data_IF_389387438276
#
_entry.id   IF_389387438276
#
_cell.length_a   1.000
_cell.length_b   1.000
_cell.length_c   1.000
_cell.angle_alpha   90.00
_cell.angle_beta   90.00
_cell.angle_gamma   90.00
#
_symmetry.space_group_name_H-M   'P 1'
#
loop_
_entity.id
_entity.type
_entity.pdbx_description
1 polymer ?
#
# COMPACT_ATOMS: atom_id res chain seq x y z
N UNK A 1 65.99 -32.48 -39.23
CA UNK A 1 66.09 -32.82 -40.54
C UNK A 1 64.44 -32.14 -40.77
N UNK A 2 64.09 -31.29 -41.51
CA UNK A 2 64.74 -30.22 -42.42
C UNK A 2 63.90 -30.39 -43.35
N UNK A 3 63.24 -29.09 -43.88
CA UNK A 3 62.54 -29.11 -45.44
C UNK A 3 61.45 -29.45 -45.52
N UNK A 4 60.70 -28.99 -46.61
CA UNK A 4 60.21 -27.33 -47.00
C UNK A 4 58.96 -27.20 -47.62
N UNK A 5 58.48 -25.98 -47.14
CA UNK A 5 57.81 -25.16 -47.91
C UNK A 5 57.54 -25.44 -49.52
N UNK A 6 56.70 -25.23 -50.37
CA UNK A 6 55.73 -23.74 -50.42
C UNK A 6 54.81 -24.09 -51.58
N UNK A 7 54.24 -23.24 -51.18
CA UNK A 7 52.30 -23.11 -52.80
C UNK A 7 53.35 -22.97 -53.90
N UNK A 8 52.00 -22.84 -55.18
CA UNK A 8 51.84 -22.12 -55.77
C UNK A 8 50.33 -22.18 -56.77
N UNK A 9 49.61 -21.62 -57.03
CA UNK A 9 48.86 -21.51 -58.10
C UNK A 9 49.67 -21.82 -59.68
N UNK A 10 48.41 -21.54 -60.67
CA UNK A 10 47.13 -20.79 -61.25
C UNK A 10 46.93 -21.60 -62.55
N UNK A 11 45.93 -20.99 -62.91
CA UNK A 11 45.37 -20.51 -64.51
C UNK A 11 44.27 -20.63 -64.61
N UNK A 12 42.70 -20.17 -65.01
CA UNK A 12 42.67 -19.28 -65.74
C UNK A 12 42.25 -19.92 -66.91
N UNK A 13 41.22 -19.05 -67.73
CA UNK A 13 40.42 -17.66 -68.16
C UNK A 13 39.21 -18.44 -69.16
N UNK A 14 38.11 -17.49 -68.56
CA UNK A 14 37.68 -16.39 -69.31
C UNK A 14 35.88 -15.94 -69.29
N UNK A 15 35.49 -15.27 -69.34
CA UNK A 15 35.94 -13.25 -69.22
C UNK A 15 33.80 -13.18 -68.59
N UNK A 16 34.14 -11.74 -68.11
CA UNK A 16 33.58 -10.70 -68.51
C UNK A 16 32.29 -10.42 -69.46
N UNK A 17 31.54 -9.72 -69.08
CA UNK A 17 31.70 -7.91 -68.61
C UNK A 17 30.95 -7.52 -68.08
N UNK A 18 30.78 -6.22 -67.55
CA UNK A 18 29.98 -5.32 -66.59
C UNK A 18 28.95 -4.30 -67.38
N UNK A 19 28.01 -4.19 -66.70
CA UNK A 19 27.36 -2.36 -66.79
C UNK A 19 26.35 -2.11 -66.30
N UNK A 20 26.18 -0.78 -65.52
CA UNK A 20 25.28 -0.01 -64.79
C UNK A 20 24.17 0.05 -65.67
N UNK A 21 22.96 0.26 -65.10
CA UNK A 21 22.36 1.58 -65.20
C UNK A 21 20.95 1.95 -64.80
N UNK A 22 20.19 2.67 -64.31
CA UNK A 22 19.31 3.36 -63.71
C UNK A 22 17.94 3.16 -64.53
N UNK A 23 16.87 3.54 -62.91
CA UNK A 23 15.87 4.28 -63.97
C UNK A 23 14.74 3.45 -64.45
N UNK A 24 13.86 3.11 -63.67
CA UNK A 24 11.70 3.82 -63.31
C UNK A 24 11.52 4.28 -65.16
N UNK A 25 10.27 3.53 -65.24
CA UNK A 25 9.38 4.23 -66.00
C UNK A 25 8.12 3.72 -65.74
N UNK A 26 6.89 3.58 -65.62
CA UNK A 26 6.40 5.00 -65.61
C UNK A 26 4.84 5.05 -66.52
N UNK A 27 3.85 5.46 -66.57
CA UNK A 27 3.41 5.53 -67.45
C UNK A 27 1.55 4.63 -68.05
N UNK A 28 0.40 5.31 -67.69
CA UNK A 28 0.54 6.97 -68.45
C UNK A 28 -0.83 6.97 -68.09
N UNK A 29 -0.98 7.81 -67.95
CA UNK A 29 -2.20 9.19 -68.15
C UNK A 29 -2.52 9.44 -69.06
N UNK A 30 -3.90 9.59 -69.60
CA UNK A 30 -4.25 11.37 -70.59
C UNK A 30 -5.35 11.83 -70.07
N UNK A 31 -5.17 13.04 -69.38
CA UNK A 31 -6.56 14.28 -69.09
C UNK A 31 -7.50 14.95 -70.57
N UNK A 32 -8.56 15.09 -69.99
CA UNK A 32 -8.43 16.68 -70.99
C UNK A 32 -9.63 17.43 -70.01
N UNK A 33 -9.20 18.67 -70.26
CA UNK A 33 -10.35 20.10 -70.18
C UNK A 33 -11.71 19.36 -71.12
N UNK A 34 -12.62 20.83 -70.58
CA UNK A 34 -12.78 22.23 -70.11
C UNK A 34 -14.39 22.74 -69.73
N UNK A 35 -14.69 23.77 -69.52
CA UNK A 35 -15.49 24.80 -69.42
C UNK A 35 -17.32 24.41 -69.09
N UNK A 36 -17.55 25.36 -68.24
CA UNK A 36 -19.09 26.23 -68.38
C UNK A 36 -19.81 26.30 -67.44
N UNK A 37 -19.78 27.33 -66.60
CA UNK A 37 -21.29 28.18 -66.23
C UNK A 37 -22.14 27.75 -65.69
N UNK A 38 -22.96 28.43 -64.57
CA UNK A 38 -24.57 28.85 -64.00
C UNK A 38 -25.18 27.97 -63.58
N UNK A 39 -26.10 27.49 -62.82
CA UNK A 39 -26.73 28.66 -61.53
C UNK A 39 -27.04 28.24 -60.39
N UNK A 40 -27.53 29.20 -59.20
CA UNK A 40 -28.16 29.12 -58.52
C UNK A 40 -29.21 28.22 -58.30
N UNK A 41 -29.66 26.74 -57.45
CA UNK A 41 -30.85 27.07 -56.62
C UNK A 41 -30.74 26.46 -55.34
N UNK A 42 -31.15 26.95 -54.02
CA UNK A 42 -31.39 26.34 -52.70
C UNK A 42 -32.71 25.00 -52.74
N UNK A 43 -32.41 24.08 -51.95
CA UNK A 43 -33.43 23.56 -50.85
C UNK A 43 -33.07 22.72 -50.24
N UNK A 44 -32.60 22.54 -49.15
CA UNK A 44 -33.46 22.11 -47.60
C UNK A 44 -32.43 20.69 -47.91
N UNK A 45 -31.33 19.85 -47.31
CA UNK A 45 -31.03 18.97 -46.30
C UNK A 45 -31.67 18.47 -45.03
N UNK A 46 -32.34 18.42 -44.46
CA UNK A 46 -33.03 17.68 -42.85
C UNK A 46 -31.54 17.16 -42.58
N UNK A 47 -30.94 17.39 -41.49
CA UNK A 47 -29.84 16.61 -40.64
C UNK A 47 -30.34 16.26 -39.21
N UNK A 48 -30.42 15.66 -38.93
CA UNK A 48 -30.83 15.11 -37.73
C UNK A 48 -29.81 15.56 -36.42
N UNK A 49 -29.85 16.21 -35.78
CA UNK A 49 -28.86 16.59 -34.79
C UNK A 49 -29.24 15.52 -33.53
N UNK A 50 -27.86 14.33 -33.37
CA UNK A 50 -27.92 13.91 -32.33
C UNK A 50 -27.48 14.85 -31.14
N UNK A 51 -28.44 15.20 -30.29
CA UNK A 51 -27.77 15.90 -29.00
C UNK A 51 -27.14 14.39 -28.55
N UNK A 52 -26.09 14.78 -27.91
CA UNK A 52 -25.26 14.26 -26.56
C UNK A 52 -26.42 14.74 -25.44
N UNK A 53 -27.11 14.06 -24.76
CA UNK A 53 -27.44 15.24 -23.68
C UNK A 53 -26.76 14.15 -22.55
N UNK A 54 -25.21 15.01 -22.16
CA UNK A 54 -24.80 14.83 -20.69
C UNK A 54 -25.85 15.32 -19.83
N UNK A 55 -26.22 14.33 -18.84
CA UNK A 55 -26.95 14.58 -17.44
C UNK A 55 -25.86 15.18 -16.84
N UNK A 56 -25.92 16.43 -16.57
CA UNK A 56 -25.04 17.54 -15.79
C UNK A 56 -25.44 16.76 -14.42
N UNK A 57 -25.28 16.30 -13.71
CA UNK A 57 -24.80 15.82 -12.16
C UNK A 57 -24.95 16.83 -11.10
N UNK A 58 -25.71 17.22 -10.59
CA UNK A 58 -26.38 18.38 -9.78
C UNK A 58 -25.34 18.50 -8.84
N UNK A 59 -24.80 19.19 -8.69
CA UNK A 59 -24.20 19.87 -7.17
C UNK A 59 -24.56 19.17 -5.96
N UNK A 60 -24.68 18.60 -5.63
CA UNK A 60 -25.28 18.47 -4.40
C UNK A 60 -24.35 19.44 -3.05
N UNK A 61 -25.22 20.07 -2.74
CA UNK A 61 -24.78 21.67 -1.88
C UNK A 61 -24.38 20.81 -0.27
N UNK A 62 -22.65 20.54 -0.73
CA UNK A 62 -22.16 20.29 0.88
C UNK A 62 -22.35 21.48 1.53
N UNK A 63 -23.52 20.76 2.94
CA UNK A 63 -23.28 21.10 4.12
C UNK A 63 -22.41 22.40 4.52
N UNK A 64 -22.19 23.56 5.19
CA UNK A 64 -21.47 24.06 6.08
C UNK A 64 -20.71 23.57 6.85
N UNK A 65 -19.69 22.63 6.22
CA UNK A 65 -18.44 22.00 6.97
C UNK A 65 -17.53 22.84 7.67
N UNK A 66 -16.69 22.42 8.20
CA UNK A 66 -15.41 22.99 8.57
C UNK A 66 -14.59 22.82 7.23
N UNK A 67 -13.93 24.03 6.93
CA UNK A 67 -13.33 23.75 5.16
C UNK A 67 -11.92 23.06 5.81
N UNK A 68 -11.44 22.00 5.48
CA UNK A 68 -10.28 21.24 5.19
C UNK A 68 -9.08 21.83 4.40
N UNK A 69 -7.92 22.54 5.11
CA UNK A 69 -7.09 23.09 4.72
C UNK A 69 -5.59 21.88 4.14
N UNK A 70 -5.37 22.27 3.06
CA UNK A 70 -4.27 21.54 2.51
C UNK A 70 -3.02 22.28 2.41
N UNK A 71 -2.08 22.18 3.23
CA UNK A 71 -1.07 22.62 3.45
C UNK A 71 0.26 21.40 2.46
N UNK A 72 1.01 22.20 1.57
CA UNK A 72 1.80 21.09 1.41
C UNK A 72 3.07 21.23 2.05
N UNK A 73 3.66 19.83 1.92
CA UNK A 73 5.16 19.57 3.51
C UNK A 73 6.20 20.00 1.91
N UNK A 74 7.00 20.72 2.37
CA UNK A 74 8.48 21.24 1.86
C UNK A 74 9.09 19.70 0.93
N UNK A 75 8.62 18.67 1.18
CA UNK A 75 8.75 17.43 0.65
C UNK A 75 8.23 16.58 -0.42
N UNK A 76 6.69 17.51 -0.62
CA UNK A 76 5.68 16.92 -1.69
C UNK A 76 4.70 15.92 -1.05
N UNK A 77 4.89 15.94 0.28
CA UNK A 77 3.38 15.68 0.38
C UNK A 77 2.49 16.48 1.36
N UNK A 78 1.60 16.56 1.84
CA UNK A 78 0.95 17.18 2.47
C UNK A 78 0.42 17.08 3.90
N UNK A 79 -0.19 17.95 4.67
CA UNK A 79 -0.74 18.53 5.70
C UNK A 79 -2.19 18.45 5.64
N UNK A 80 -3.37 17.96 6.32
CA UNK A 80 -4.69 18.12 6.43
C UNK A 80 -4.95 18.65 7.54
N UNK A 81 -5.63 19.74 7.68
CA UNK A 81 -6.09 20.51 9.19
C UNK A 81 -7.12 21.45 8.89
N UNK A 82 -7.87 21.56 9.89
CA UNK A 82 -8.94 22.77 9.97
C UNK A 82 -8.82 24.16 9.53
N UNK A 83 -8.94 24.72 8.53
CA UNK A 83 -9.26 25.91 8.06
C UNK A 83 -9.57 26.89 9.72
N UNK A 84 -8.44 27.71 9.90
CA UNK A 84 -8.68 28.83 11.03
C UNK A 84 -9.47 29.55 10.47
N UNK A 85 -11.03 29.28 11.00
CA UNK A 85 -12.43 30.43 11.37
C UNK A 85 -12.00 30.43 12.93
N UNK A 86 -10.93 31.52 13.37
CA UNK A 86 -10.40 31.93 14.39
C UNK A 86 -10.18 31.60 15.63
N UNK A 87 -9.55 29.82 15.54
CA UNK A 87 -9.79 29.18 16.60
C UNK A 87 -8.26 29.16 17.33
N UNK A 88 -8.02 28.84 18.00
CA UNK A 88 -6.51 29.06 19.18
C UNK A 88 -6.44 27.92 20.39
N UNK A 89 -6.75 26.45 18.92
CA UNK A 89 -6.69 25.40 19.52
C UNK A 89 -5.49 24.53 18.73
N UNK A 90 -4.23 24.24 19.01
CA UNK A 90 -3.46 23.49 17.57
C UNK A 90 -3.73 21.82 18.37
N UNK A 91 -3.31 21.01 16.57
CA UNK A 91 -4.12 19.81 16.82
C UNK A 91 -2.96 18.80 17.71
N UNK A 92 -3.07 18.40 18.83
CA UNK A 92 -2.60 17.50 19.11
C UNK A 92 -1.95 15.67 19.20
N UNK A 93 -2.78 15.59 17.76
CA UNK A 93 -3.20 13.74 17.59
C UNK A 93 -2.38 14.08 16.14
N UNK A 94 -0.96 13.43 16.05
CA UNK A 94 -1.01 13.24 14.21
C UNK A 94 -1.25 12.14 13.92
N UNK A 95 -1.94 11.60 12.92
CA UNK A 95 -2.39 11.02 12.05
C UNK A 95 -1.76 10.49 10.62
N UNK A 96 -0.52 9.85 10.79
CA UNK A 96 0.47 9.17 9.63
C UNK A 96 -0.20 8.13 8.71
N UNK A 97 -0.79 8.79 7.56
CA UNK A 97 -1.21 8.05 6.42
C UNK A 97 -0.24 7.70 5.31
N UNK A 98 -0.14 6.18 5.43
CA UNK A 98 1.03 5.55 4.29
C UNK A 98 0.16 4.98 2.82
N UNK A 99 0.76 5.49 1.86
CA UNK A 99 0.49 4.70 0.51
C UNK A 99 0.94 3.50 0.31
N UNK A 100 0.19 2.30 -0.22
CA UNK A 100 0.33 1.26 -0.73
C UNK A 100 1.32 1.36 -1.87
N UNK A 101 2.01 0.02 -2.69
CA UNK A 101 2.81 0.26 -4.13
C UNK A 101 2.24 1.21 -5.19
N UNK A 102 2.86 1.42 -5.87
CA UNK A 102 2.80 2.66 -6.98
C UNK A 102 1.47 3.55 -6.75
N UNK A 103 1.39 3.93 -5.33
CA UNK A 103 0.68 4.85 -4.77
C UNK A 103 1.81 6.18 -4.68
N UNK A 104 0.69 6.98 -4.22
CA UNK A 104 0.79 8.41 -4.09
C UNK A 104 0.00 9.30 -2.40
N UNK A 105 0.74 10.15 -1.67
CA UNK A 105 -0.25 10.54 -0.94
C UNK A 105 -1.39 11.07 -1.21
N UNK A 106 -1.56 11.50 -2.24
CA UNK A 106 -2.82 11.80 -2.64
C UNK A 106 -4.21 10.47 -3.00
N UNK A 107 -3.49 9.44 -2.72
CA UNK A 107 -4.94 8.19 -2.43
C UNK A 107 -5.28 8.32 -1.19
N UNK A 108 -4.84 9.24 0.05
CA UNK A 108 -5.51 9.54 1.11
C UNK A 108 -6.48 10.81 1.29
N UNK A 109 -6.06 11.61 0.08
CA UNK A 109 -7.10 12.91 0.29
C UNK A 109 -8.09 12.15 0.55
N UNK A 110 -9.12 12.30 0.67
CA UNK A 110 -10.40 11.63 0.74
C UNK A 110 -10.79 11.39 2.55
N UNK A 111 -10.20 10.49 2.48
CA UNK A 111 -9.85 10.02 4.24
C UNK A 111 -9.26 11.26 4.93
N UNK A 112 -8.41 11.63 4.40
CA UNK A 112 -7.59 12.94 5.42
C UNK A 112 -8.58 14.09 5.64
N UNK A 113 -9.72 14.34 4.24
CA UNK A 113 -10.37 15.18 4.53
C UNK A 113 -10.96 15.09 5.74
N UNK A 114 -11.88 13.56 5.73
CA UNK A 114 -13.14 12.96 6.73
C UNK A 114 -12.77 13.04 8.10
N UNK A 115 -11.26 12.67 8.44
CA UNK A 115 -10.54 12.57 9.63
C UNK A 115 -10.50 14.26 10.37
N UNK A 116 -10.61 15.45 9.30
CA UNK A 116 -9.99 16.45 10.12
C UNK A 116 -11.38 17.06 10.00
N UNK A 117 -12.44 16.75 9.36
CA UNK A 117 -14.08 16.89 9.55
C UNK A 117 -14.43 16.56 11.27
N UNK A 118 -14.27 15.59 11.50
CA UNK A 118 -14.70 14.63 12.25
C UNK A 118 -13.73 14.75 13.35
N UNK A 119 -12.64 15.31 13.08
CA UNK A 119 -12.08 15.65 14.87
C UNK A 119 -11.11 17.15 14.30
N UNK A 120 -11.64 18.25 13.70
CA UNK A 120 -11.04 19.73 13.75
C UNK A 120 -9.97 20.13 14.82
N UNK A 121 -10.14 19.71 15.90
CA UNK A 121 -9.40 20.35 16.99
C UNK A 121 -8.64 19.51 17.46
N UNK A 122 -8.29 18.33 17.23
CA UNK A 122 -7.26 17.34 17.84
C UNK A 122 -6.51 16.76 16.64
N UNK A 123 -6.82 16.77 15.58
CA UNK A 123 -6.04 15.64 14.78
C UNK A 123 -5.47 16.82 13.80
N UNK A 124 -3.91 16.26 13.01
CA UNK A 124 -3.48 16.91 12.37
C UNK A 124 -3.17 15.43 11.26
N UNK A 125 -3.42 15.91 10.32
CA UNK A 125 -3.52 14.68 9.14
C UNK A 125 -2.15 14.35 8.18
N UNK A 126 -1.43 13.60 8.42
CA UNK A 126 0.28 14.12 7.54
C UNK A 126 -0.15 13.13 6.53
N UNK A 127 -0.52 13.63 5.24
CA UNK A 127 -0.09 12.45 3.85
C UNK A 127 1.12 11.78 3.85
N UNK A 128 1.93 10.98 3.83
CA UNK A 128 2.89 10.50 3.62
C UNK A 128 3.40 10.61 2.11
N UNK A 129 5.04 11.30 1.75
CA UNK A 129 5.35 11.40 0.52
C UNK A 129 6.50 10.43 0.37
N UNK A 130 7.15 10.07 1.80
CA UNK A 130 8.69 9.66 1.07
C UNK A 130 8.52 8.10 0.21
N UNK A 131 7.53 7.66 -0.02
CA UNK A 131 7.30 6.42 -1.02
C UNK A 131 6.52 6.28 -2.01
N UNK A 132 7.16 7.49 -3.00
CA UNK A 132 5.46 7.45 -4.01
C UNK A 132 6.18 6.96 -5.46
N UNK A 133 5.58 6.56 -6.26
CA UNK A 133 5.80 5.85 -7.28
C UNK A 133 6.48 4.71 -7.54
N UNK A 134 8.03 5.21 -8.15
CA UNK A 134 8.90 3.66 -8.61
C UNK A 134 9.64 3.90 -6.79
N UNK A 135 9.57 4.90 -5.96
CA UNK A 135 10.16 4.74 -5.00
C UNK A 135 9.69 3.58 -3.69
N UNK A 136 8.48 3.04 -4.30
CA UNK A 136 7.15 1.42 -3.54
C UNK A 136 8.66 0.26 -3.78
N UNK A 137 9.48 0.49 -4.47
CA UNK A 137 10.23 -0.53 -5.00
C UNK A 137 11.48 -0.80 -4.55
N UNK A 138 11.87 0.20 -3.91
CA UNK A 138 13.08 0.14 -2.86
C UNK A 138 13.29 -1.11 -1.89
N UNK A 139 12.36 -1.44 -1.19
CA UNK A 139 12.23 -2.71 -0.13
C UNK A 139 11.51 -1.77 1.08
N UNK A 140 10.56 -2.72 1.88
CA UNK A 140 10.23 -2.05 3.14
C UNK A 140 11.23 -1.49 3.76
N UNK A 141 12.06 -2.07 3.99
CA UNK A 141 13.12 -1.41 5.14
C UNK A 141 13.59 -0.18 4.83
N UNK A 142 13.78 0.08 3.29
CA UNK A 142 14.53 1.18 2.76
C UNK A 142 13.36 2.32 2.81
N UNK A 143 12.06 1.81 2.28
CA UNK A 143 10.97 2.32 2.90
C UNK A 143 10.40 3.07 4.07
N UNK A 144 10.94 1.96 5.19
CA UNK A 144 10.37 2.39 6.69
C UNK A 144 11.36 3.17 7.10
N UNK A 145 12.75 3.37 7.18
CA UNK A 145 13.71 4.49 7.49
C UNK A 145 13.09 5.99 6.65
N UNK A 146 12.95 5.83 5.59
CA UNK A 146 12.47 7.32 5.33
C UNK A 146 11.29 7.85 5.61
N UNK A 147 9.83 6.34 5.89
CA UNK A 147 9.01 7.13 6.71
C UNK A 147 9.21 7.69 7.89
N UNK A 148 10.32 7.06 9.00
CA UNK A 148 11.02 7.25 10.08
C UNK A 148 11.49 8.55 9.90
N UNK A 149 12.12 9.00 9.11
CA UNK A 149 13.01 10.19 9.23
C UNK A 149 11.84 11.62 8.83
N UNK A 150 10.76 11.03 7.85
CA UNK A 150 9.57 12.29 7.32
C UNK A 150 8.78 12.47 8.55
N UNK A 151 8.35 11.53 9.79
CA UNK A 151 7.69 11.37 10.76
C UNK A 151 8.59 12.50 11.71
N UNK A 152 9.72 12.13 12.07
CA UNK A 152 10.29 12.96 12.93
C UNK A 152 10.60 14.35 12.72
N UNK A 153 10.82 14.84 11.03
CA UNK A 153 10.41 16.02 10.40
C UNK A 153 8.80 16.66 10.59
N UNK A 154 8.41 15.67 10.85
CA UNK A 154 6.58 16.44 10.81
C UNK A 154 6.58 17.20 12.20
N UNK A 155 6.49 15.80 13.45
CA UNK A 155 6.47 16.15 14.82
C UNK A 155 7.54 17.20 15.26
N UNK A 156 9.10 17.30 14.79
CA UNK A 156 9.30 18.48 15.15
C UNK A 156 8.96 20.07 14.72
N UNK A 157 8.37 19.97 13.67
CA UNK A 157 7.39 20.86 12.92
C UNK A 157 6.29 21.61 13.13
N UNK A 158 5.79 20.62 14.76
CA UNK A 158 4.73 20.86 15.71
C UNK A 158 4.88 20.41 16.52
N UNK A 159 5.24 20.97 17.64
CA UNK A 159 5.51 20.59 19.12
C UNK A 159 4.91 20.14 19.83
N UNK A 160 3.47 20.94 19.44
CA UNK A 160 1.87 21.06 20.38
C UNK A 160 1.44 19.28 20.18
N UNK A 161 2.44 18.77 19.23
CA UNK A 161 1.58 17.14 19.23
C UNK A 161 2.17 16.46 20.31
N UNK A 162 0.91 15.14 20.93
CA UNK A 162 1.03 14.45 21.98
C UNK A 162 0.99 13.28 21.64
N UNK A 163 -0.01 12.85 21.00
CA UNK A 163 0.06 11.70 20.58
C UNK A 163 0.18 11.39 18.87
N UNK A 164 0.10 10.16 18.54
CA UNK A 164 0.87 9.60 16.91
C UNK A 164 -0.32 8.05 16.69
N UNK A 165 -0.80 8.49 15.57
CA UNK A 165 -1.31 6.75 14.90
C UNK A 165 -1.02 6.72 13.58
N UNK A 166 -0.72 5.96 12.89
CA UNK A 166 -0.63 5.48 11.76
C UNK A 166 -1.88 4.61 10.95
N UNK A 167 -1.69 5.01 9.99
CA UNK A 167 -2.90 4.27 8.56
C UNK A 167 -2.00 3.29 7.71
N UNK A 168 -2.01 2.32 7.09
CA UNK A 168 -0.92 2.52 5.96
C UNK A 168 -2.50 1.13 5.26
N UNK A 169 -2.13 1.45 4.06
CA UNK A 169 -3.03 0.73 3.16
C UNK A 169 -1.76 -0.06 2.35
N UNK A 170 -2.03 -1.36 2.29
CA UNK A 170 -1.74 -2.80 1.11
C UNK A 170 0.03 -2.37 1.49
N UNK A 171 0.74 -2.30 0.72
CA UNK A 171 2.67 -2.11 1.43
C UNK A 171 2.73 -1.31 2.36
N UNK A 172 1.73 0.13 2.78
CA UNK A 172 1.62 1.26 3.50
C UNK A 172 1.68 0.80 5.19
N UNK A 173 1.00 -0.50 5.09
CA UNK A 173 1.31 -0.98 6.32
C UNK A 173 2.45 -2.00 7.28
N UNK A 174 2.97 -2.76 6.20
CA UNK A 174 4.43 -3.11 5.98
C UNK A 174 5.33 -1.96 6.18
N UNK A 175 5.01 -0.83 5.88
CA UNK A 175 6.50 0.47 5.91
C UNK A 175 6.31 0.72 7.03
N UNK A 176 5.15 0.84 7.32
CA UNK A 176 4.57 1.97 8.61
C UNK A 176 5.15 0.78 9.70
N UNK A 177 4.63 -0.39 9.74
CA UNK A 177 5.33 -1.54 10.64
C UNK A 177 6.54 -1.26 10.87
N UNK A 178 7.83 -1.06 9.73
CA UNK A 178 9.21 -0.97 9.73
C UNK A 178 9.45 0.21 10.69
N UNK A 179 8.77 1.33 10.08
CA UNK A 179 9.27 2.87 10.44
C UNK A 179 9.02 3.02 11.86
N UNK A 180 7.53 2.36 12.56
CA UNK A 180 7.34 2.28 14.58
C UNK A 180 8.82 1.87 14.79
N UNK A 181 9.27 0.72 14.10
CA UNK A 181 10.42 -0.14 14.88
C UNK A 181 11.67 0.80 15.07
N UNK A 182 11.80 1.48 13.91
CA UNK A 182 13.11 2.34 13.59
C UNK A 182 12.99 3.61 14.87
N UNK A 183 12.04 4.34 15.02
CA UNK A 183 11.56 5.72 15.46
C UNK A 183 11.68 4.96 16.65
N UNK A 184 11.01 3.91 17.23
CA UNK A 184 11.29 3.18 18.54
C UNK A 184 12.47 2.93 19.06
N UNK A 185 13.71 2.41 18.25
CA UNK A 185 14.92 1.98 18.56
C UNK A 185 16.01 4.02 18.85
N UNK A 186 15.35 4.53 17.85
CA UNK A 186 15.92 5.83 18.21
C UNK A 186 15.16 6.86 19.98
N UNK A 187 14.01 6.47 19.70
CA UNK A 187 13.77 6.95 21.35
C UNK A 187 14.36 6.72 22.27
N UNK A 188 14.50 4.80 21.98
CA UNK A 188 15.66 4.16 23.50
C UNK A 188 16.86 4.58 23.51
N UNK A 189 17.76 4.97 22.25
CA UNK A 189 18.78 5.78 22.22
C UNK A 189 19.12 7.16 22.97
N UNK A 190 18.00 7.90 22.37
CA UNK A 190 18.04 9.14 23.25
C UNK A 190 17.71 8.98 24.59
N UNK A 191 17.13 7.87 25.34
CA UNK A 191 16.93 8.30 26.70
C UNK A 191 18.07 7.54 27.68
N UNK A 192 18.91 6.39 26.82
CA UNK A 192 19.92 5.78 27.43
C UNK A 192 21.38 7.37 27.60
N UNK A 193 20.96 8.31 26.78
CA UNK A 193 21.56 9.06 26.28
C UNK A 193 22.19 10.12 27.61
N UNK A 194 20.70 10.07 28.04
CA UNK A 194 20.83 11.62 29.23
C UNK A 194 20.59 11.23 30.51
N UNK A 195 20.47 9.32 30.67
CA UNK A 195 20.89 8.55 32.34
C UNK A 195 22.09 8.71 32.44
N UNK A 196 23.06 8.96 31.55
CA UNK A 196 24.42 8.52 32.06
C UNK A 196 24.93 9.89 32.88
N UNK A 197 23.93 10.58 33.56
CA UNK A 197 24.56 12.01 34.30
C UNK A 197 23.65 12.11 35.39
N UNK A 198 23.24 10.55 35.98
CA UNK A 198 22.41 10.75 37.38
C UNK A 198 22.41 9.45 38.03
N UNK A 199 22.68 9.16 39.32
CA UNK A 199 22.90 8.73 40.59
C UNK A 199 21.83 7.36 40.14
N UNK A 200 22.55 6.00 39.88
CA UNK A 200 21.77 4.78 40.18
C UNK A 200 21.61 4.67 41.39
N UNK A 201 19.98 5.01 41.79
CA UNK A 201 19.47 4.49 42.86
C UNK A 201 17.88 4.09 42.67
N UNK A 202 17.48 3.05 42.76
CA UNK A 202 15.50 2.84 42.52
C UNK A 202 15.33 1.72 41.25
N UNK A 203 15.60 0.67 40.81
CA UNK A 203 14.63 -0.44 40.50
C UNK A 203 13.55 -0.61 41.30
N UNK A 204 12.42 0.05 40.89
CA UNK A 204 11.34 -0.35 42.05
C UNK A 204 10.63 -1.15 40.19
N UNK A 205 10.23 -2.26 41.13
CA UNK A 205 9.79 -3.52 40.12
C UNK A 205 8.30 -3.52 40.20
N UNK A 206 7.68 -2.99 39.14
CA UNK A 206 6.25 -2.92 38.93
C UNK A 206 5.53 -3.00 37.68
N UNK A 207 5.09 -3.97 37.26
CA UNK A 207 4.65 -4.72 36.06
C UNK A 207 4.67 -4.05 34.67
N UNK A 208 5.47 -5.13 33.66
CA UNK A 208 5.47 -4.37 32.63
C UNK A 208 4.53 -4.25 31.47
N UNK A 209 4.41 -2.50 31.77
CA UNK A 209 3.98 -2.06 30.72
C UNK A 209 5.06 -1.38 29.98
N UNK A 210 5.36 -1.53 28.21
CA UNK A 210 6.76 -0.91 27.70
C UNK A 210 6.33 0.63 27.56
N UNK A 211 6.70 1.32 28.48
CA UNK A 211 6.62 2.97 28.40
C UNK A 211 7.59 3.57 27.79
N UNK A 212 7.13 3.11 26.40
CA UNK A 212 7.73 3.93 25.28
C UNK A 212 6.95 4.66 24.08
N UNK A 213 7.84 5.92 23.65
CA UNK A 213 7.31 6.81 22.74
C UNK A 213 7.33 6.35 21.26
N UNK A 214 6.58 6.78 20.36
CA UNK A 214 7.59 6.77 19.07
C UNK A 214 7.44 8.11 18.19
N UNK A 215 8.81 8.33 18.18
CA UNK A 215 9.23 10.23 17.54
C UNK A 215 8.71 10.93 18.90
N UNK A 216 8.91 10.82 20.05
CA UNK A 216 8.66 11.37 21.04
C UNK A 216 7.04 11.62 21.53
N UNK A 217 6.64 10.78 20.63
CA UNK A 217 4.78 11.56 20.78
C UNK A 217 4.23 9.86 21.20
N UNK A 218 2.76 9.50 21.72
CA UNK A 218 2.23 8.76 22.56
C UNK A 218 1.87 7.89 21.46
N UNK A 219 2.47 6.66 21.33
CA UNK A 219 1.25 5.95 20.17
C UNK A 219 -0.59 5.49 20.65
N UNK A 220 -1.13 5.79 19.84
CA UNK A 220 -2.65 5.54 19.84
C UNK A 220 -2.91 4.33 19.11
N UNK A 221 -2.99 4.78 17.63
CA UNK A 221 -3.56 3.36 17.02
C UNK A 221 -2.52 3.39 15.50
N UNK A 222 -2.65 1.82 15.47
CA UNK A 222 -1.54 1.41 14.06
C UNK A 222 -3.24 0.73 13.58
N UNK A 223 -3.54 1.75 12.49
CA UNK A 223 -4.39 1.01 11.90
C UNK A 223 -3.58 0.44 9.93
N UNK A 224 -4.42 -1.17 9.85
CA UNK A 224 -3.95 -1.33 8.37
C UNK A 224 -5.34 -1.93 7.50
N UNK A 225 -4.76 -1.67 6.26
CA UNK A 225 -6.34 -1.60 5.45
C UNK A 225 -5.38 -2.65 3.91
N UNK A 226 -6.03 -3.99 4.17
CA UNK A 226 -5.73 -4.62 3.32
C UNK A 226 -4.18 -4.93 2.89
N UNK A 227 -3.38 -4.94 4.13
CA UNK A 227 -1.83 -5.20 4.07
C UNK A 227 -1.59 -6.61 4.15
N UNK A 228 -0.51 -7.18 3.10
CA UNK A 228 0.17 -8.48 3.24
C UNK A 228 0.74 -9.03 4.50
N UNK A 229 0.39 -8.70 5.73
CA UNK A 229 1.06 -8.68 7.06
C UNK A 229 1.93 -9.96 6.91
N UNK A 230 1.71 -11.10 6.35
CA UNK A 230 2.25 -12.39 5.98
C UNK A 230 3.01 -12.78 4.46
N UNK A 231 2.92 -11.91 4.11
CA UNK A 231 3.38 -11.62 2.20
C UNK A 231 2.32 -12.28 1.33
N UNK A 232 2.43 -12.36 0.21
CA UNK A 232 1.79 -12.10 -1.11
C UNK A 232 1.89 -13.71 -1.38
N UNK A 233 2.88 -14.76 -1.14
CA UNK A 233 3.21 -16.05 -1.20
C UNK A 233 2.07 -17.32 -0.82
N UNK A 234 2.02 -17.81 -1.74
CA UNK A 234 1.03 -19.19 -1.54
C UNK A 234 -0.35 -19.05 -1.09
N UNK A 235 -0.86 -17.73 -1.15
CA UNK A 235 -2.24 -17.44 -0.96
C UNK A 235 -3.05 -17.84 -2.04
N UNK A 236 -3.66 -19.21 -2.01
CA UNK A 236 -4.90 -19.38 -3.32
C UNK A 236 -5.78 -18.40 -3.64
N UNK A 237 -5.69 -17.33 -3.33
CA UNK A 237 -6.62 -16.20 -2.83
C UNK A 237 -5.87 -14.41 -3.53
N UNK A 238 -4.98 -14.82 -4.25
CA UNK A 238 -3.98 -14.24 -5.37
C UNK A 238 -4.62 -14.87 -6.71
N UNK A 239 -5.76 -14.74 -7.56
CA UNK A 239 -6.08 -14.74 -8.62
C UNK A 239 -5.54 -13.70 -9.41
N UNK A 240 -4.09 -13.90 -9.75
CA UNK A 240 -3.60 -12.88 -10.49
C UNK A 240 -4.02 -13.16 -12.36
N UNK A 241 -4.05 -14.61 -12.09
CA UNK A 241 -4.46 -15.85 -13.33
C UNK A 241 -5.51 -16.96 -12.99
N UNK A 242 -6.80 -16.82 -12.27
CA UNK A 242 -7.62 -17.97 -12.06
C UNK A 242 -7.22 -18.99 -11.74
N UNK A 243 -6.28 -19.15 -10.33
CA UNK A 243 -6.06 -20.06 -9.17
C UNK A 243 -5.32 -21.54 -9.37
N UNK A 244 -4.60 -21.24 -11.11
CA UNK A 244 -3.25 -22.09 -11.48
C UNK A 244 -2.17 -21.89 -10.71
N UNK A 245 -1.37 -22.94 -9.75
CA UNK A 245 -0.61 -23.22 -9.25
C UNK A 245 0.83 -22.49 -9.70
N UNK A 246 1.18 -22.58 -10.82
CA UNK A 246 2.33 -22.71 -12.23
C UNK A 246 2.49 -21.43 -11.84
N UNK A 247 1.23 -20.57 -12.31
CA UNK A 247 1.50 -18.92 -12.05
C UNK A 247 2.11 -18.48 -10.48
N UNK A 248 2.14 -18.99 -9.77
CA UNK A 248 2.67 -18.48 -8.45
C UNK A 248 4.08 -18.19 -8.58
N UNK A 249 4.28 -19.50 -8.92
CA UNK A 249 5.97 -19.53 -9.41
C UNK A 249 6.47 -18.44 -10.52
N UNK A 250 5.33 -18.09 -11.65
CA UNK A 250 5.76 -17.19 -12.21
C UNK A 250 5.77 -15.72 -11.85
N UNK A 251 4.63 -15.58 -11.12
CA UNK A 251 4.72 -14.13 -9.98
C UNK A 251 5.76 -14.12 -8.93
N UNK A 252 6.27 -15.27 -8.22
CA UNK A 252 7.50 -15.30 -7.62
C UNK A 252 8.70 -14.49 -8.91
N UNK A 253 8.82 -15.03 -9.54
CA UNK A 253 9.58 -15.17 -10.96
C UNK A 253 9.42 -13.46 -11.30
N UNK A 254 8.32 -13.39 -10.88
CA UNK A 254 8.25 -11.56 -11.81
C UNK A 254 8.36 -10.50 -10.55
N UNK A 255 8.57 -11.59 -9.58
CA UNK A 255 8.79 -10.51 -8.43
C UNK A 255 9.55 -9.45 -8.04
N UNK A 256 10.95 -9.93 -9.30
CA UNK A 256 12.29 -8.62 -9.69
C UNK A 256 11.73 -7.65 -10.11
N UNK A 257 10.44 -7.64 -10.89
CA UNK A 257 9.91 -6.53 -11.82
C UNK A 257 9.15 -5.36 -10.62
N UNK A 258 9.23 -5.85 -9.41
CA UNK A 258 8.85 -4.91 -7.95
C UNK A 258 10.14 -4.24 -7.37
N UNK A 259 11.05 -4.77 -7.84
CA UNK A 259 12.42 -4.39 -7.15
C UNK A 259 12.63 -5.58 -6.06
N UNK A 260 13.35 -4.75 -5.35
CA UNK A 260 13.19 -4.89 -3.53
C UNK A 260 12.36 -5.14 -3.09
N UNK A 261 10.89 -4.95 -2.91
CA UNK A 261 9.82 -5.07 -2.45
C UNK A 261 9.09 -6.40 -2.86
N UNK A 262 9.19 -6.53 -4.02
CA UNK A 262 8.51 -7.68 -4.67
C UNK A 262 9.41 -9.25 -3.65
N UNK A 263 10.36 -8.96 -3.63
CA UNK A 263 11.32 -10.05 -3.01
C UNK A 263 10.73 -10.15 -1.34
N UNK A 264 10.55 -8.82 -0.52
CA UNK A 264 9.84 -9.03 0.38
C UNK A 264 8.92 -9.40 0.78
N UNK A 265 7.49 -9.06 -0.25
CA UNK A 265 6.54 -9.18 -0.02
C UNK A 265 6.20 -11.29 -0.89
N UNK A 266 7.51 -11.50 -1.14
CA UNK A 266 7.00 -13.37 -2.03
C UNK A 266 8.15 -13.56 -1.00
N UNK A 267 8.49 -13.45 0.58
CA UNK A 267 9.13 -13.84 1.23
C UNK A 267 10.81 -14.59 0.45
N UNK A 268 11.03 -14.02 -0.65
CA UNK A 268 12.64 -15.02 -1.24
C UNK A 268 13.20 -13.97 -1.30
N UNK A 269 13.69 -13.15 -0.36
CA UNK A 269 14.67 -12.17 -0.03
C UNK A 269 15.67 -13.19 0.66
N UNK A 270 16.33 -12.39 0.88
CA UNK A 270 17.87 -13.43 1.61
C UNK A 270 18.99 -12.48 2.01
N UNK A 271 18.74 -11.23 2.74
CA UNK A 271 19.52 -10.10 3.09
C UNK A 271 20.60 -10.88 3.82
N UNK A 272 21.98 -10.74 3.45
CA UNK A 272 23.10 -11.02 4.46
C UNK A 272 22.96 -12.84 5.18
N UNK A 273 22.40 -13.64 4.87
CA UNK A 273 21.69 -14.77 4.63
C UNK A 273 20.87 -15.02 6.04
N UNK A 274 20.31 -13.91 6.34
CA UNK A 274 19.36 -13.35 7.57
C UNK A 274 17.83 -14.11 6.24
N UNK A 275 17.25 -14.65 7.31
CA UNK A 275 15.77 -14.75 6.92
C UNK A 275 14.60 -13.60 6.63
N UNK A 276 13.78 -13.66 5.70
CA UNK A 276 13.00 -12.80 4.91
C UNK A 276 12.94 -12.42 5.79
N UNK A 277 12.41 -10.62 5.73
CA UNK A 277 12.57 -9.19 6.21
C UNK A 277 11.12 -9.52 6.63
N UNK A 278 9.66 -9.79 6.44
CA UNK A 278 8.12 -10.39 7.08
C UNK A 278 8.52 -10.89 8.01
N UNK A 279 9.32 -12.27 8.11
CA UNK A 279 9.46 -13.51 9.13
C UNK A 279 10.28 -12.41 10.09
N UNK A 280 11.22 -11.77 10.03
CA UNK A 280 11.96 -11.04 10.94
C UNK A 280 10.81 -10.19 11.45
N UNK A 281 9.71 -8.98 10.90
CA UNK A 281 9.09 -8.32 11.42
C UNK A 281 8.23 -9.38 12.03
N UNK A 282 7.51 -10.23 12.74
CA UNK A 282 7.23 -11.29 13.19
C UNK A 282 7.84 -11.42 14.93
N UNK A 283 8.85 -10.54 14.75
CA UNK A 283 9.70 -10.53 15.90
C UNK A 283 10.60 -9.82 16.82
N UNK A 284 11.02 -9.65 17.85
CA UNK A 284 12.23 -8.61 18.35
C UNK A 284 13.66 -9.16 18.36
N UNK A 285 13.93 -8.72 17.70
CA UNK A 285 15.82 -8.93 16.99
C UNK A 285 16.60 -7.85 17.91
N UNK A 286 17.77 -7.88 18.08
CA UNK A 286 19.07 -7.12 18.39
C UNK A 286 18.86 -5.81 18.04
N UNK A 287 19.18 -5.77 16.79
CA UNK A 287 18.46 -4.59 15.81
C UNK A 287 17.72 -3.90 16.25
N UNK A 288 16.30 -4.23 15.81
CA UNK A 288 15.07 -4.10 15.53
C UNK A 288 13.69 -4.67 16.71
N UNK A 289 13.30 -4.01 17.19
CA UNK A 289 12.38 -4.11 18.36
C UNK A 289 10.68 -3.90 18.04
N UNK A 290 10.39 -4.86 16.59
CA UNK A 290 9.20 -4.64 16.36
C UNK A 290 7.96 -4.85 16.83
N UNK A 291 7.81 -5.91 17.56
CA UNK A 291 6.81 -6.65 18.81
C UNK A 291 6.81 -5.48 19.24
N UNK A 292 8.06 -5.34 20.11
CA UNK A 292 7.97 -4.25 21.13
C UNK A 292 7.01 -3.39 20.97
N UNK A 293 7.69 -2.59 20.06
CA UNK A 293 7.20 -1.19 19.01
C UNK A 293 6.05 -1.03 18.77
N UNK A 294 4.89 -2.39 18.33
CA UNK A 294 3.87 -2.57 18.19
C UNK A 294 3.05 -2.78 19.09
N UNK A 295 3.43 -3.05 20.58
CA UNK A 295 2.69 -3.24 21.39
C UNK A 295 2.70 -1.76 22.07
N UNK A 296 3.18 -0.83 22.06
CA UNK A 296 3.10 0.49 22.29
C UNK A 296 1.74 0.95 22.16
N UNK A 297 1.31 0.51 20.94
CA UNK A 297 0.24 1.31 20.31
C UNK A 297 -1.24 0.91 21.26
N UNK A 298 -2.17 1.80 22.04
CA UNK A 298 -3.57 0.93 22.66
C UNK A 298 -4.24 0.45 21.71
N UNK A 299 -4.02 0.94 20.61
CA UNK A 299 -5.28 -0.30 19.41
C UNK A 299 -4.48 -0.96 18.25
N UNK A 300 -4.49 -1.74 17.71
CA UNK A 300 -3.89 -1.94 16.59
C UNK A 300 -5.29 -2.97 16.02
N UNK A 301 -5.21 -2.27 14.39
CA UNK A 301 -6.67 -2.48 13.46
C UNK A 301 -6.49 -3.17 12.56
N UNK A 302 -7.00 -4.43 11.80
CA UNK A 302 -6.66 -5.27 11.00
C UNK A 302 -7.86 -4.97 9.76
N UNK A 303 -8.08 -3.36 9.07
CA UNK A 303 -9.54 -3.73 7.76
C UNK A 303 -8.85 -5.00 6.67
N UNK A 304 -9.89 -5.75 6.31
CA UNK A 304 -9.31 -6.64 5.61
C UNK A 304 -10.30 -6.98 4.46
N UNK A 305 -10.40 -7.32 3.38
CA UNK A 305 -11.63 -7.40 2.12
C UNK A 305 -11.60 -8.94 2.22
N UNK A 306 -12.54 -9.50 2.40
CA UNK A 306 -13.18 -10.79 3.01
C UNK A 306 -13.26 -11.43 0.93
N UNK A 307 -13.51 -10.64 0.42
CA UNK A 307 -13.75 -10.96 -0.96
C UNK A 307 -13.48 -9.84 -2.19
N UNK A 308 -12.89 -10.36 -3.65
CA UNK A 308 -12.54 -9.30 -4.59
C UNK A 308 -11.66 -8.24 -4.27
N UNK A 309 -10.39 -8.88 -3.17
CA UNK A 309 -9.24 -8.62 -3.50
C UNK A 309 -8.40 -9.84 -4.15
N UNK A 310 -7.97 -9.15 -5.03
CA UNK A 310 -7.12 -9.84 -6.02
C UNK A 310 -5.18 -9.67 -6.08
N UNK A 311 -5.09 -8.75 -5.10
CA UNK A 311 -3.64 -8.22 -4.43
C UNK A 311 -3.50 -9.35 -3.17
N UNK A 312 -4.43 -8.90 -2.16
CA UNK A 312 -3.71 -9.30 -1.12
C UNK A 312 -4.80 -10.00 -0.36
N UNK A 313 -4.40 -11.71 -0.07
CA UNK A 313 -5.36 -12.21 0.50
C UNK A 313 -6.32 -12.21 1.70
N UNK A 314 -7.26 -12.27 2.22
CA UNK A 314 -7.98 -12.15 3.17
C UNK A 314 -6.97 -12.49 4.48
N UNK A 315 -6.39 -14.10 4.50
CA UNK A 315 -5.92 -14.58 5.27
C UNK A 315 -4.67 -13.61 6.19
N UNK A 316 -3.90 -13.30 4.55
CA UNK A 316 -3.20 -12.62 4.96
C UNK A 316 -3.27 -11.21 5.28
N UNK A 317 -3.84 -10.21 5.53
CA UNK A 317 -4.39 -9.36 5.60
C UNK A 317 -5.04 -9.18 7.10
N UNK A 318 -5.85 -10.23 7.20
CA UNK A 318 -6.36 -10.22 8.85
C UNK A 318 -5.92 -10.90 9.79
N UNK A 319 -4.30 -11.33 9.48
CA UNK A 319 -3.68 -12.01 10.41
C UNK A 319 -4.45 -13.14 10.87
N UNK A 320 -5.15 -14.46 10.29
CA UNK A 320 -5.90 -15.23 10.56
C UNK A 320 -5.03 -16.31 9.41
N UNK A 321 -5.63 -17.47 10.07
CA UNK A 321 -5.26 -18.99 9.15
C UNK A 321 -6.39 -19.41 8.59
N UNK A 322 -6.42 -19.71 7.27
CA UNK A 322 -7.21 -19.94 6.34
C UNK A 322 -8.50 -20.82 7.15
N UNK A 323 -8.28 -21.81 8.15
CA UNK A 323 -9.50 -22.08 8.62
C UNK A 323 -10.03 -21.44 9.61
N UNK A 324 -9.73 -20.36 9.91
CA UNK A 324 -10.15 -19.78 11.52
C UNK A 324 -10.42 -18.43 10.10
N UNK A 325 -11.03 -18.42 9.15
CA UNK A 325 -12.09 -16.73 8.17
C UNK A 325 -13.41 -17.26 8.64
N UNK A 326 -13.91 -16.00 8.94
CA UNK A 326 -14.92 -16.42 9.21
C UNK A 326 -16.23 -17.03 7.70
N UNK A 327 -16.73 -17.96 8.04
CA UNK A 327 -17.72 -17.96 7.46
C UNK A 327 -18.67 -16.97 6.83
N UNK A 328 -19.26 -16.95 5.99
CA UNK A 328 -19.92 -15.11 5.38
C UNK A 328 -21.71 -15.41 7.12
N UNK A 329 -21.50 -14.67 7.59
CA UNK A 329 -22.36 -13.94 8.62
C UNK A 329 -23.99 -13.59 8.45
N UNK A 330 -24.71 -14.29 8.73
CA UNK A 330 -26.12 -13.28 8.22
C UNK A 330 -26.54 -12.40 9.54
N UNK A 331 -25.57 -11.85 10.41
CA UNK A 331 -25.25 -10.54 10.98
C UNK A 331 -25.17 -9.73 10.57
N UNK A 332 -25.82 -9.14 9.88
CA UNK A 332 -25.21 -7.65 9.45
C UNK A 332 -25.12 -6.22 10.48
N UNK A 333 -23.64 -6.01 10.23
CA UNK A 333 -23.06 -4.86 11.12
C UNK A 333 -24.21 -3.67 10.14
N UNK A 334 -24.36 -2.69 11.33
CA UNK A 334 -24.90 -1.33 11.10
C UNK A 334 -24.54 -0.87 9.79
N UNK A 335 -23.03 -0.74 9.37
CA UNK A 335 -22.17 -0.55 8.35
C UNK A 335 -21.89 -1.31 7.00
N UNK A 336 -23.01 -0.43 5.60
CA UNK A 336 -23.01 -1.62 5.09
C UNK A 336 -22.13 -2.53 4.11
N UNK A 337 -20.73 -2.43 4.01
CA UNK A 337 -19.51 -3.19 3.68
C UNK A 337 -18.97 -3.64 4.72
N UNK A 338 -19.22 -3.47 5.92
CA UNK A 338 -18.62 -4.24 7.32
C UNK A 338 -19.26 -5.46 7.13
N UNK A 339 -18.56 -6.69 7.50
CA UNK A 339 -19.02 -8.26 7.06
C UNK A 339 -19.00 -8.61 8.59
N UNK A 340 -17.79 -8.69 8.88
CA UNK A 340 -17.52 -9.21 10.36
C UNK A 340 -16.82 -7.80 11.03
N UNK A 341 -16.85 -8.52 12.43
CA UNK A 341 -16.05 -7.11 13.31
C UNK A 341 -15.59 -8.28 15.05
N UNK A 342 -14.04 -8.48 14.76
CA UNK A 342 -13.72 -9.53 15.77
C UNK A 342 -13.04 -8.17 16.87
N UNK A 343 -13.62 -7.47 17.71
CA UNK A 343 -13.20 -6.46 19.15
C UNK A 343 -11.86 -6.93 19.15
N UNK A 344 -11.35 -7.51 19.81
CA UNK A 344 -10.09 -8.47 20.65
C UNK A 344 -9.65 -9.64 20.73
N UNK A 345 -8.93 -9.77 19.67
CA UNK A 345 -8.61 -10.91 19.44
C UNK A 345 -6.69 -11.43 20.04
N UNK A 346 -6.76 -12.07 20.99
CA UNK A 346 -5.32 -12.87 21.51
C UNK A 346 -5.03 -14.04 21.04
N UNK A 347 -3.95 -14.38 20.70
CA UNK A 347 -3.78 -16.15 20.38
C UNK A 347 -3.79 -16.73 21.72
N UNK A 348 -5.10 -17.17 22.15
CA UNK A 348 -4.84 -18.40 23.38
C UNK A 348 -3.80 -19.15 23.16
N UNK A 349 -2.91 -19.36 24.19
CA UNK A 349 -1.77 -20.37 24.48
C UNK A 349 -2.27 -21.54 24.61
N UNK A 350 -3.39 -22.16 24.83
CA UNK A 350 -4.09 -23.20 25.06
C UNK A 350 -4.77 -24.11 23.71
N UNK A 351 -4.58 -23.28 22.91
CA UNK A 351 -4.97 -23.90 21.49
C UNK A 351 -4.11 -24.74 20.95
N UNK A 352 -2.88 -24.99 21.84
CA UNK A 352 -1.54 -25.79 21.23
C UNK A 352 -2.13 -27.58 20.80
N UNK A 353 -3.26 -27.82 21.24
CA UNK A 353 -3.88 -29.03 21.15
C UNK A 353 -4.36 -29.72 19.68
N UNK A 354 -3.21 -30.47 19.18
CA UNK A 354 -3.48 -31.45 17.95
C UNK A 354 -4.03 -30.94 16.87
N UNK A 355 -3.17 -30.72 15.89
CA UNK A 355 -2.96 -30.45 14.77
C UNK A 355 -1.40 -31.57 14.33
N UNK A 356 -0.97 -32.83 14.50
CA UNK A 356 -0.63 -33.97 14.19
C UNK A 356 -0.29 -34.46 12.95
N UNK A 357 -1.26 -33.78 12.08
CA UNK A 357 -1.24 -34.44 10.81
C UNK A 357 -0.29 -34.73 9.82
N UNK A 358 0.19 -35.40 9.31
CA UNK A 358 1.73 -35.76 8.31
C UNK A 358 1.20 -35.07 7.07
N UNK A 359 1.53 -33.85 6.58
CA UNK A 359 1.61 -33.37 5.54
C UNK A 359 3.03 -32.82 4.94
N UNK A 360 3.72 -32.98 4.15
CA UNK A 360 4.99 -32.25 4.22
C UNK A 360 4.68 -30.71 3.85
N UNK A 361 4.75 -30.13 5.09
CA UNK A 361 4.96 -29.22 4.91
C UNK A 361 5.62 -27.79 4.34
N UNK A 362 5.39 -27.05 3.24
CA UNK A 362 6.26 -26.03 2.14
C UNK A 362 6.64 -25.31 3.07
N UNK A 363 8.48 -24.80 3.17
CA UNK A 363 8.51 -23.96 4.26
C UNK A 363 7.89 -22.94 4.17
N UNK A 364 7.25 -22.09 3.09
CA UNK A 364 6.29 -21.18 2.69
C UNK A 364 4.74 -20.80 3.98
N UNK A 365 4.62 -22.31 4.38
CA UNK A 365 3.29 -22.55 5.60
C UNK A 365 3.95 -22.31 6.78
N UNK A 366 5.21 -22.75 7.02
CA UNK A 366 6.17 -22.53 8.27
C UNK A 366 6.17 -21.28 8.54
N UNK A 367 6.54 -20.35 7.06
CA UNK A 367 6.74 -18.93 7.97
C UNK A 367 5.44 -18.21 8.08
N UNK A 368 4.56 -18.59 7.14
CA UNK A 368 2.85 -17.90 7.59
C UNK A 368 2.38 -18.22 9.19
N UNK A 369 3.02 -19.14 9.24
CA UNK A 369 2.44 -19.48 10.67
C UNK A 369 3.17 -19.10 11.68
N UNK A 370 4.69 -18.90 11.67
CA UNK A 370 5.35 -17.91 12.46
C UNK A 370 4.98 -16.68 12.59
N UNK A 371 5.07 -16.17 11.79
CA UNK A 371 4.51 -14.61 11.08
C UNK A 371 2.91 -14.79 11.98
N UNK A 372 1.94 -15.61 11.97
CA UNK A 372 0.94 -15.07 12.58
C UNK A 372 1.04 -15.33 13.84
N UNK A 373 1.49 -16.65 14.64
CA UNK A 373 2.13 -16.79 15.91
C UNK A 373 2.98 -15.49 16.56
N UNK A 374 3.86 -14.90 15.33
CA UNK A 374 4.29 -13.77 16.16
C UNK A 374 3.26 -12.44 16.53
N UNK A 375 2.61 -11.71 15.50
CA UNK A 375 1.77 -10.61 15.53
C UNK A 375 0.86 -10.69 16.13
N UNK A 376 0.21 -11.61 16.28
CA UNK A 376 -0.89 -12.48 17.07
C UNK A 376 -0.47 -12.49 18.87
N UNK A 377 0.47 -12.28 19.09
CA UNK A 377 1.08 -12.62 20.58
C UNK A 377 0.08 -10.97 20.93
N UNK A 378 0.05 -10.03 20.01
CA UNK A 378 -0.56 -8.86 20.60
C UNK A 378 -2.17 -8.91 19.92
N UNK A 379 -2.48 -7.71 20.99
CA UNK A 379 -4.03 -8.24 20.53
C UNK A 379 -4.71 -7.26 19.31
N UNK A 380 -5.16 -7.50 18.37
CA UNK A 380 -5.67 -7.15 16.87
C UNK A 380 -7.65 -6.97 17.08
N UNK A 381 -8.11 -5.61 16.72
CA UNK A 381 -9.15 -5.32 16.20
C UNK A 381 -9.18 -5.80 14.46
N UNK A 382 -10.02 -7.28 14.24
CA UNK A 382 -10.09 -7.55 12.91
C UNK A 382 -11.55 -6.89 12.56
N UNK A 383 -11.59 -6.34 11.14
CA UNK A 383 -12.75 -5.83 10.47
C UNK A 383 -12.48 -6.60 9.05
N UNK A 384 -13.68 -7.39 8.81
CA UNK A 384 -13.49 -7.98 7.36
C UNK A 384 -14.78 -7.46 6.56
N UNK A 385 -14.31 -6.30 5.30
CA UNK A 385 -14.94 -5.40 4.28
C UNK A 385 -15.42 -6.20 3.22
N UNK A 386 -16.28 -6.21 2.54
CA UNK A 386 -17.28 -6.98 1.29
C UNK A 386 -17.52 -5.90 0.67
N UNK A 387 -16.94 -5.66 -0.55
CA UNK A 387 -18.15 -4.89 -1.94
C UNK A 387 -19.12 -5.37 -2.65
N UNK A 388 -19.23 -6.50 -2.14
CA UNK A 388 -20.04 -7.91 -3.02
C UNK A 388 -21.14 -7.18 -3.78
N UNK A 389 -21.82 -5.94 -3.11
CA UNK A 389 -22.94 -5.35 -3.83
C UNK A 389 -22.78 -4.46 -4.39
N UNK A 390 -21.59 -3.87 -4.59
CA UNK A 390 -21.24 -2.79 -5.49
C UNK A 390 -20.49 -3.40 -6.81
N UNK A 391 -20.32 -2.21 -8.02
CA UNK A 391 -19.86 -2.84 -9.34
C UNK A 391 -18.75 -1.91 -8.80
N UNK A 392 -17.63 -1.47 -7.77
CA UNK A 392 -16.24 -1.24 -7.18
C UNK A 392 -15.92 -2.83 -6.28
N UNK A 393 -16.35 -3.69 -6.80
CA UNK A 393 -15.99 -4.77 -6.06
C UNK A 393 -14.69 -5.20 -6.89
N UNK A 394 -14.95 -5.07 -8.20
CA UNK A 394 -13.43 -5.50 -9.04
C UNK A 394 -12.10 -4.83 -8.12
N UNK A 395 -12.40 -3.26 -7.42
CA UNK A 395 -11.79 -2.50 -7.16
C UNK A 395 -11.43 -2.37 -5.71
N UNK A 396 -11.79 -3.72 -5.04
CA UNK A 396 -12.07 -3.65 -3.39
C UNK A 396 -10.79 -3.49 -2.60
N UNK A 397 -9.43 -3.68 -3.59
CA UNK A 397 -8.03 -3.32 -3.04
C UNK A 397 -8.27 -1.75 -2.42
N UNK A 398 -8.24 -1.01 -3.68
CA UNK A 398 -8.50 0.67 -3.62
C UNK A 398 -9.88 1.02 -2.92
N UNK A 399 -10.93 0.29 -3.26
CA UNK A 399 -12.09 1.04 -2.23
C UNK A 399 -11.93 1.10 -1.25
N UNK A 400 -11.41 0.38 -0.38
CA UNK A 400 -11.22 0.56 1.26
C UNK A 400 -10.56 1.13 1.96
N UNK A 401 -10.04 2.00 0.85
CA UNK A 401 -9.11 3.41 1.23
C UNK A 401 -9.89 4.75 0.31
N UNK A 402 -10.36 4.36 -0.09
CA UNK A 402 -11.50 5.38 -1.28
C UNK A 402 -10.33 6.22 -1.89
N UNK A 403 -9.24 5.79 -2.56
CA UNK A 403 -8.43 6.00 -3.60
C UNK A 403 -8.58 7.29 -4.40
N UNK A 404 -9.52 7.04 -5.18
CA UNK A 404 -10.41 8.11 -5.59
C UNK A 404 -11.75 8.18 -5.42
N UNK A 405 -12.47 9.28 -4.74
CA UNK A 405 -13.72 9.24 -4.14
C UNK A 405 -14.68 9.09 -5.86
N UNK A 406 -14.73 9.58 -6.87
CA UNK A 406 -15.64 9.12 -8.00
C UNK A 406 -15.28 7.56 -8.25
N UNK A 407 -14.27 7.13 -8.00
CA UNK A 407 -14.50 5.79 -8.65
C UNK A 407 -14.65 4.29 -7.07
N UNK A 408 -14.19 5.14 -5.97
CA UNK A 408 -13.71 4.84 -5.21
C UNK A 408 -14.95 4.71 -3.97
N UNK A 409 -16.18 5.44 -4.14
CA UNK A 409 -17.00 5.73 -3.32
C UNK A 409 -17.71 4.94 -1.99
N UNK A 410 -17.64 3.57 -2.28
CA UNK A 410 -18.28 2.63 -1.96
C UNK A 410 -17.70 2.10 -0.71
N UNK A 411 -15.98 2.63 -0.94
CA UNK A 411 -15.57 2.85 0.81
C UNK A 411 -15.74 3.89 1.86
N UNK A 412 -16.85 4.74 1.33
CA UNK A 412 -16.88 5.70 1.92
C UNK A 412 -17.24 5.49 3.47
N UNK A 413 -18.16 4.62 3.54
CA UNK A 413 -18.57 3.78 4.69
C UNK A 413 -17.60 3.10 5.80
N UNK A 414 -16.47 2.67 5.45
CA UNK A 414 -15.28 1.76 5.83
C UNK A 414 -14.47 2.72 6.31
N UNK A 415 -14.22 4.26 5.48
CA UNK A 415 -13.44 5.11 5.94
C UNK A 415 -14.36 6.22 7.32
N UNK A 416 -15.40 5.98 7.36
CA UNK A 416 -16.46 6.48 8.43
C UNK A 416 -16.23 5.53 9.89
N UNK A 417 -16.56 4.28 9.38
CA UNK A 417 -16.00 3.21 10.37
C UNK A 417 -14.85 3.37 11.29
N UNK A 418 -13.90 3.26 10.31
CA UNK A 418 -12.36 3.54 10.69
C UNK A 418 -12.72 5.04 11.83
N UNK A 419 -13.20 6.17 11.23
CA UNK A 419 -12.76 7.38 12.17
C UNK A 419 -14.22 7.17 13.42
N UNK A 420 -15.46 6.92 13.14
CA UNK A 420 -16.13 7.02 14.33
C UNK A 420 -15.57 5.74 14.97
N UNK A 421 -14.77 4.77 15.14
CA UNK A 421 -13.79 3.95 15.89
C UNK A 421 -12.22 4.82 16.46
N UNK A 422 -11.92 5.99 16.03
CA UNK A 422 -10.81 6.38 16.28
C UNK A 422 -10.45 6.26 17.54
N UNK A 423 -11.22 7.08 18.31
CA UNK A 423 -10.50 7.96 19.48
C UNK A 423 -10.98 6.65 20.55
N UNK A 424 -11.45 5.56 20.12
CA UNK A 424 -12.27 4.47 21.28
C UNK A 424 -10.77 3.99 22.47
#
# INVERSE_FOLDING_TARGET
>A
MGSMEMENMRAETVGEEKLDQEKQMGLEEVNLSDQSIKSKKIRKQKKKKRYRFIPRFGCMRLHDGVPAAEQPDAAGGFDVEAGCNGRNHLPTHLVVMVNGIIGSAQNWRYAAKQFVKAYPNDVLVHCSESNSSMLTFDGVDVMGKRLADEVISVANRHPNLQKISFVGHSLGGLIARYAIAELYRRDLMTKSGEENGGDESHKSSLEDKPMGNIAGLEPVNFITCATPHLGSRGHKQVPVFCGFYAMEKVASRASWLLGRTGRHLFLSDCDDGKPPLLLRMSSDSEDLKFISALQLFKRRVAYSNARFDHLVGWSSASLRRRNELPKESSEKCSIPHIVNEEKLYTANPQQEVSLKAKVPRRRTAEMEETMIKGLTRLSWERVDVSFKGSMQRFLAHNAIQVKTYCINSAGADVIQHMIDNFQR
#
